data_IF_667262121260
#
_entry.id   IF_667262121260
#
_cell.length_a   1.000
_cell.length_b   1.000
_cell.length_c   1.000
_cell.angle_alpha   90.00
_cell.angle_beta   90.00
_cell.angle_gamma   90.00
#
_symmetry.space_group_name_H-M   'P 1'
#
loop_
_entity.id
_entity.type
_entity.pdbx_description
1 polymer ?
#
# COMPACT_ATOMS: atom_id res chain seq x y z
N UNK A 1 9.18 -23.55 -12.96
CA UNK A 1 8.26 -23.21 -11.60
C UNK A 1 8.60 -23.80 -10.83
N UNK A 2 9.06 -23.53 -9.74
CA UNK A 2 9.90 -24.04 -8.16
C UNK A 2 8.36 -24.23 -7.39
N UNK A 3 9.22 -24.87 -6.47
CA UNK A 3 8.55 -25.43 -5.65
C UNK A 3 7.71 -24.25 -4.30
N UNK A 4 8.26 -23.19 -4.85
CA UNK A 4 7.39 -21.90 -4.13
C UNK A 4 5.97 -21.89 -4.67
N UNK A 5 5.89 -21.96 -6.22
CA UNK A 5 4.49 -21.71 -6.92
C UNK A 5 4.03 -22.92 -6.44
N UNK A 6 4.18 -23.88 -6.26
CA UNK A 6 3.30 -24.91 -5.82
C UNK A 6 2.93 -24.59 -4.40
N UNK A 7 3.57 -23.81 -3.50
CA UNK A 7 3.35 -24.03 -2.22
C UNK A 7 1.77 -22.30 -2.35
N UNK A 8 2.64 -21.74 -2.82
CA UNK A 8 1.50 -20.29 -3.08
C UNK A 8 0.32 -20.87 -3.65
N UNK A 9 0.28 -22.30 -4.76
CA UNK A 9 -1.33 -22.94 -4.63
C UNK A 9 -2.13 -23.33 -3.79
N UNK A 10 -1.14 -24.17 -2.87
CA UNK A 10 -1.71 -24.81 -1.99
C UNK A 10 -2.09 -23.72 -0.84
N UNK A 11 -1.51 -23.09 -0.69
CA UNK A 11 -2.12 -21.96 0.45
C UNK A 11 -3.12 -21.19 -0.31
N UNK A 12 -3.48 -20.95 -1.22
CA UNK A 12 -4.70 -20.13 -1.86
C UNK A 12 -5.93 -21.62 -1.59
N UNK A 13 -5.53 -22.93 -1.86
CA UNK A 13 -6.80 -23.55 -1.96
C UNK A 13 -7.24 -23.55 -0.46
N UNK A 14 -6.69 -23.17 0.33
CA UNK A 14 -7.22 -23.25 2.15
C UNK A 14 -7.80 -21.73 2.37
N UNK A 15 -8.90 -21.88 3.04
CA UNK A 15 -10.26 -21.01 3.07
C UNK A 15 -9.61 -20.23 4.19
N UNK A 16 -8.95 -20.64 5.43
CA UNK A 16 -8.24 -19.30 6.57
C UNK A 16 -7.10 -18.66 5.49
N UNK A 17 -6.27 -19.30 4.27
CA UNK A 17 -5.32 -18.39 3.62
C UNK A 17 -6.04 -18.06 2.77
N UNK A 18 -6.73 -18.27 2.18
CA UNK A 18 -7.78 -17.50 1.43
C UNK A 18 -7.96 -15.87 1.91
N UNK A 19 -8.87 -15.87 3.32
CA UNK A 19 -8.72 -14.83 3.99
C UNK A 19 -7.86 -13.95 4.71
N UNK A 20 -6.81 -14.70 4.79
CA UNK A 20 -5.44 -14.31 5.09
C UNK A 20 -5.21 -13.06 3.94
N UNK A 21 -4.95 -14.03 2.90
CA UNK A 21 -4.70 -13.45 1.60
C UNK A 21 -5.32 -12.13 0.96
N UNK A 22 -6.91 -12.14 1.18
CA UNK A 22 -7.50 -11.10 0.94
C UNK A 22 -7.22 -9.87 2.22
N UNK A 23 -7.06 -10.62 3.32
CA UNK A 23 -6.53 -9.13 4.37
C UNK A 23 -5.36 -8.72 3.81
N UNK A 24 -4.23 -9.30 3.65
CA UNK A 24 -3.28 -8.76 3.00
C UNK A 24 -3.09 -7.87 1.65
N UNK A 25 -4.22 -8.44 0.58
CA UNK A 25 -4.88 -7.37 -0.44
C UNK A 25 -5.40 -5.92 0.00
N UNK A 26 -5.98 -6.24 0.66
CA UNK A 26 -7.09 -4.61 1.48
C UNK A 26 -6.22 -3.78 2.09
N UNK A 27 -4.94 -4.48 2.56
CA UNK A 27 -3.99 -3.62 3.68
C UNK A 27 -3.78 -2.31 2.70
N UNK A 28 -2.44 -3.02 1.47
CA UNK A 28 -2.04 -1.80 0.68
C UNK A 28 -2.78 -1.02 0.14
N UNK A 29 -4.15 -1.20 -0.74
CA UNK A 29 -5.31 -0.71 -1.25
C UNK A 29 -5.93 0.60 0.17
N UNK A 30 -6.10 0.15 1.35
CA UNK A 30 -6.48 1.17 2.11
C UNK A 30 -5.59 2.47 2.31
N UNK A 31 -3.90 1.28 2.88
CA UNK A 31 -3.15 2.67 2.72
C UNK A 31 -3.02 3.73 1.48
N UNK A 32 -2.90 2.75 0.53
CA UNK A 32 -2.70 3.69 -0.80
C UNK A 32 -3.93 4.67 -0.56
N UNK A 33 -4.71 4.34 -0.52
CA UNK A 33 -6.31 5.42 -0.37
C UNK A 33 -5.96 6.17 0.26
N UNK A 34 -5.33 6.41 1.59
CA UNK A 34 -5.21 7.31 2.72
C UNK A 34 -3.88 8.45 2.19
N UNK A 35 -3.27 7.86 1.30
CA UNK A 35 -2.01 8.67 0.63
C UNK A 35 -2.35 9.68 -0.02
N UNK A 36 -3.32 8.92 -1.31
CA UNK A 36 -4.33 9.50 -1.90
C UNK A 36 -4.73 10.56 -2.07
N UNK A 37 -5.74 10.11 -1.04
CA UNK A 37 -6.64 11.34 -0.43
C UNK A 37 -5.77 12.47 0.14
N UNK A 38 -5.14 12.58 1.26
CA UNK A 38 -4.32 13.57 1.55
C UNK A 38 -3.76 14.37 0.68
N UNK A 39 -3.42 13.38 -0.34
CA UNK A 39 -2.17 14.08 -1.37
C UNK A 39 -3.21 15.11 -2.56
N UNK A 40 -4.59 14.59 -2.64
CA UNK A 40 -5.05 15.18 -2.90
C UNK A 40 -5.97 16.22 -2.51
N UNK A 41 -6.07 16.62 -1.34
CA UNK A 41 -6.36 17.54 -0.29
C UNK A 41 -5.63 18.70 -0.12
N UNK A 42 -4.39 18.48 0.10
CA UNK A 42 -3.35 19.18 0.11
C UNK A 42 -2.05 19.69 -0.74
N UNK A 43 -2.05 19.05 -2.13
CA UNK A 43 -1.32 18.60 -2.90
C UNK A 43 0.28 18.80 -2.70
N UNK A 44 0.26 18.24 -1.09
CA UNK A 44 1.82 18.23 -0.80
C UNK A 44 1.88 16.26 -0.54
N UNK A 45 3.08 15.98 -0.21
CA UNK A 45 3.73 14.85 -0.24
C UNK A 45 3.55 14.51 1.68
N UNK A 46 2.49 13.35 1.75
CA UNK A 46 2.55 12.93 3.39
C UNK A 46 3.14 12.41 4.12
N UNK A 47 3.28 13.22 4.77
CA UNK A 47 4.60 12.47 6.60
C UNK A 47 4.00 11.73 6.81
N UNK A 48 5.03 10.68 7.28
CA UNK A 48 4.93 9.08 7.87
C UNK A 48 4.05 9.08 8.98
N UNK A 49 4.27 10.32 9.84
CA UNK A 49 3.74 10.39 11.15
C UNK A 49 1.59 10.63 10.47
N UNK A 50 1.71 10.99 9.59
CA UNK A 50 -0.05 11.40 9.08
C UNK A 50 -0.80 9.89 8.69
N UNK A 51 0.43 8.68 8.60
CA UNK A 51 0.28 7.76 7.95
C UNK A 51 -0.04 6.60 9.71
N UNK A 52 -1.30 6.08 9.93
CA UNK A 52 -1.19 5.51 10.99
C UNK A 52 -0.46 3.47 10.53
N UNK A 53 0.69 4.11 10.65
CA UNK A 53 1.64 2.76 10.45
C UNK A 53 2.17 1.96 12.15
N UNK A 54 1.26 1.64 12.86
CA UNK A 54 1.33 0.63 14.00
C UNK A 54 1.97 -0.54 13.26
N UNK A 55 2.82 -0.89 14.12
CA UNK A 55 3.93 -2.13 13.93
C UNK A 55 4.32 -2.64 12.90
N UNK A 56 4.62 -4.23 13.14
CA UNK A 56 5.84 -4.21 11.79
C UNK A 56 4.85 -4.35 10.67
N UNK A 57 3.76 -4.98 10.69
CA UNK A 57 2.62 -4.64 9.43
C UNK A 57 3.00 -3.54 8.39
N UNK A 58 2.45 -2.37 9.09
CA UNK A 58 2.47 -1.29 8.45
C UNK A 58 3.09 -0.66 7.33
N UNK A 59 4.44 -1.13 7.92
CA UNK A 59 5.76 -0.08 7.11
C UNK A 59 6.21 -1.33 6.22
N UNK A 60 5.67 -3.40 6.65
CA UNK A 60 5.97 -4.12 5.29
C UNK A 60 4.96 -3.55 3.92
N UNK A 61 3.84 -2.99 4.46
CA UNK A 61 2.44 -2.65 3.83
C UNK A 61 3.10 -1.70 2.65
N UNK A 62 3.64 -0.51 3.18
CA UNK A 62 4.03 0.25 2.60
C UNK A 62 5.80 0.75 1.85
N UNK A 63 6.80 -0.37 2.29
CA UNK A 63 7.47 -0.90 1.62
C UNK A 63 6.83 -1.48 0.38
N UNK A 64 5.91 -1.95 0.40
CA UNK A 64 5.25 -3.13 -0.35
C UNK A 64 5.02 -2.03 -1.76
N UNK A 65 4.27 -1.28 -1.28
CA UNK A 65 3.61 0.01 -1.97
C UNK A 65 4.77 0.61 -2.72
N UNK A 66 5.94 1.36 -2.01
CA UNK A 66 7.16 1.88 -3.19
C UNK A 66 7.99 1.09 -3.75
N UNK A 67 7.98 -0.55 -3.23
CA UNK A 67 8.61 -1.52 -4.53
C UNK A 67 7.88 -1.79 -5.73
N UNK A 68 6.54 -1.78 -5.93
CA UNK A 68 5.43 -1.86 -6.82
C UNK A 68 5.13 -0.18 -7.77
N UNK A 69 6.19 1.12 -7.17
CA UNK A 69 6.15 2.27 -7.54
C UNK A 69 5.03 2.41 -8.16
N UNK A 70 4.17 2.34 -7.07
CA UNK A 70 2.74 2.88 -6.63
C UNK A 70 2.46 4.34 -5.85
N UNK A 71 4.05 4.44 -5.36
CA UNK A 71 4.24 5.78 -4.00
C UNK A 71 5.76 5.54 -4.35
N UNK A 72 6.33 7.28 -3.76
CA UNK A 72 7.70 7.29 -4.13
C UNK A 72 8.09 7.99 -2.60
N UNK A 73 8.97 7.59 -1.96
CA UNK A 73 9.54 7.92 -0.54
C UNK A 73 10.61 8.66 -0.88
N UNK A 74 10.63 10.32 -0.09
CA UNK A 74 11.51 11.04 -0.31
C UNK A 74 11.36 11.39 1.25
N UNK A 75 13.22 11.65 1.87
CA UNK A 75 13.71 12.35 2.95
C UNK A 75 13.25 13.60 2.99
N UNK A 76 12.67 14.14 3.73
CA UNK A 76 12.39 15.73 4.16
C UNK A 76 13.48 15.72 4.84
N UNK A 77 14.82 16.84 4.46
CA UNK A 77 15.75 17.09 5.65
C UNK A 77 15.58 18.01 6.52
N UNK A 78 14.78 18.57 6.96
CA UNK A 78 14.62 19.69 7.68
C UNK A 78 14.06 18.63 9.07
N UNK A 79 13.63 17.65 9.36
CA UNK A 79 12.50 16.59 9.90
C UNK A 79 13.60 15.60 10.22
N UNK A 80 14.48 15.07 9.14
CA UNK A 80 14.98 14.06 9.21
C UNK A 80 13.32 12.70 8.72
N UNK A 81 12.42 13.09 8.53
CA UNK A 81 10.96 12.14 8.44
C UNK A 81 10.67 12.35 6.94
N UNK A 82 10.14 10.74 6.66
CA UNK A 82 10.44 10.70 5.63
C UNK A 82 8.53 11.05 5.16
N UNK A 83 8.48 11.54 3.57
CA UNK A 83 7.50 11.91 3.27
C UNK A 83 6.85 10.69 2.00
N UNK A 84 5.44 10.84 1.73
CA UNK A 84 4.95 9.63 0.69
C UNK A 84 4.21 10.51 -0.62
N UNK A 85 4.52 10.78 -1.82
CA UNK A 85 3.75 10.91 -2.67
C UNK A 85 2.98 9.51 -3.91
N UNK A 86 1.88 9.32 -3.67
CA UNK A 86 1.62 8.65 -5.03
C UNK A 86 1.91 9.09 -6.52
N UNK A 87 2.90 7.64 -6.62
CA UNK A 87 2.87 8.12 -8.23
C UNK A 87 1.88 8.42 -9.56
N UNK A 88 2.17 8.49 -10.71
CA UNK A 88 0.75 8.72 -11.92
C UNK A 88 -0.11 7.22 -11.32
N UNK A 89 1.07 5.84 -11.31
CA UNK A 89 0.47 4.55 -11.91
C UNK A 89 -0.16 4.45 -10.31
N UNK A 90 -0.03 5.17 -8.98
CA UNK A 90 -0.85 5.05 -7.86
C UNK A 90 -2.07 5.63 -7.88
N UNK A 91 -2.51 6.62 -8.41
CA UNK A 91 -3.56 7.23 -8.53
C UNK A 91 -4.38 7.08 -9.48
N UNK A 92 -3.80 6.28 -10.14
CA UNK A 92 -4.73 5.61 -11.27
C UNK A 92 -5.25 4.39 -10.71
N UNK A 93 -4.70 3.63 -10.22
CA UNK A 93 -4.67 2.25 -9.08
C UNK A 93 -5.73 2.93 -8.29
N UNK A 94 -5.76 3.82 -7.46
CA UNK A 94 -6.59 4.80 -6.56
C UNK A 94 -7.78 5.07 -7.09
N UNK A 95 -8.21 5.67 -8.56
CA UNK A 95 -9.58 5.91 -9.17
C UNK A 95 -10.03 4.74 -9.75
N UNK A 96 -9.03 3.69 -9.91
CA UNK A 96 -9.82 2.44 -10.29
C UNK A 96 -10.78 1.80 -9.37
N UNK A 97 -9.67 1.48 -8.27
CA UNK A 97 -10.48 0.90 -6.59
C UNK A 97 -11.50 2.29 -6.24
N UNK A 98 -11.78 3.51 -6.37
CA UNK A 98 -12.94 4.07 -5.85
C UNK A 98 -14.51 3.73 -7.14
N UNK A 99 -14.09 3.35 -8.49
CA UNK A 99 -14.74 3.25 -9.48
C UNK A 99 -15.68 2.13 -9.56
N UNK A 100 -14.63 0.92 -8.52
CA UNK A 100 -15.18 -0.49 -8.64
C UNK A 100 -16.02 -0.66 -6.68
N UNK A 101 -15.62 0.85 -6.01
CA UNK A 101 -16.01 0.70 -4.78
C UNK A 101 -15.41 -0.34 -3.58
N UNK A 102 -14.08 -0.81 -4.23
CA UNK A 102 -13.63 -1.89 -3.24
C UNK A 102 -12.91 -1.28 -2.18
N UNK A 103 -13.13 0.45 -2.14
CA UNK A 103 -12.56 1.19 -0.88
C UNK A 103 -13.50 2.50 -1.05
#
# INVERSE_FOLDING_TARGET
MGAFDDFVEVVKQTETMQALLQSLEREPAKLLAVICREYEATSKAVPDHHLNLSGYFGETVLRALVSANLVTREREDRFALYVYKPTEAGLRYYRAMLDEKKI
#
